data_IF_031126846297
#
_entry.id   IF_031126846297
#
_cell.length_a   1.000
_cell.length_b   1.000
_cell.length_c   1.000
_cell.angle_alpha   90.00
_cell.angle_beta   90.00
_cell.angle_gamma   90.00
#
_symmetry.space_group_name_H-M   'P 1'
#
loop_
_entity.id
_entity.type
_entity.pdbx_description
1 polymer ?
#
# COMPACT_ATOMS: atom_id res chain seq x y z
N UNK A 1 13.13 -23.38 -5.09
CA UNK A 1 13.39 -22.14 -4.53
C UNK A 1 14.30 -21.91 -5.55
N UNK A 2 13.83 -20.26 -6.25
CA UNK A 2 14.42 -20.23 -7.45
C UNK A 2 15.56 -18.96 -7.67
N UNK A 3 16.30 -19.44 -6.71
CA UNK A 3 17.31 -18.32 -6.24
C UNK A 3 17.29 -17.00 -6.26
N UNK A 4 16.15 -16.43 -6.29
CA UNK A 4 15.94 -15.10 -6.05
C UNK A 4 15.88 -14.91 -4.34
N UNK A 5 16.63 -13.76 -3.80
CA UNK A 5 16.61 -12.86 -2.64
C UNK A 5 15.72 -12.32 -2.27
N UNK A 6 14.69 -12.70 -1.56
CA UNK A 6 14.01 -11.99 -1.15
C UNK A 6 14.31 -11.27 -0.05
N UNK A 7 13.48 -10.40 0.34
CA UNK A 7 13.64 -8.58 1.37
C UNK A 7 12.35 -8.51 2.56
N UNK A 8 12.46 -8.69 3.41
CA UNK A 8 11.41 -8.43 4.29
C UNK A 8 11.78 -7.96 5.41
N UNK A 9 10.66 -7.16 6.06
CA UNK A 9 10.64 -6.18 7.53
C UNK A 9 11.86 -7.15 8.45
N UNK A 10 12.66 -6.12 9.25
CA UNK A 10 13.69 -6.54 10.01
C UNK A 10 12.48 -6.85 11.34
N UNK A 11 12.86 -8.36 11.99
CA UNK A 11 12.38 -8.16 12.46
C UNK A 11 12.00 -7.88 13.98
N UNK A 12 13.47 -6.73 14.66
CA UNK A 12 13.58 -5.95 15.28
C UNK A 12 12.63 -4.90 15.45
N UNK A 13 12.57 -4.39 14.31
CA UNK A 13 11.76 -3.41 13.59
C UNK A 13 10.00 -3.64 13.92
N UNK A 14 9.96 -4.93 13.76
CA UNK A 14 8.72 -5.06 13.83
C UNK A 14 8.12 -5.12 15.34
N UNK A 15 8.99 -5.99 15.87
CA UNK A 15 8.76 -5.73 17.32
C UNK A 15 8.63 -3.86 17.88
N UNK A 16 9.59 -3.15 17.26
CA UNK A 16 9.26 -1.97 17.96
C UNK A 16 7.86 -0.95 17.50
N UNK A 17 6.82 -1.90 16.86
CA UNK A 17 5.80 -1.15 16.38
C UNK A 17 4.51 -1.86 17.96
N UNK A 18 3.81 -1.24 18.61
CA UNK A 18 3.26 -1.91 19.39
C UNK A 18 1.31 -0.93 19.65
N UNK A 19 0.58 -1.89 20.24
CA UNK A 19 -0.43 -1.48 20.37
C UNK A 19 -1.19 -1.69 18.68
N UNK A 20 -0.90 -2.64 18.01
CA UNK A 20 -1.71 -3.53 17.13
C UNK A 20 -3.53 -2.99 17.44
N UNK A 21 -3.75 -2.84 16.06
CA UNK A 21 -5.43 -2.61 15.90
C UNK A 21 -5.52 -3.20 14.87
N UNK A 22 -6.79 -4.02 15.15
CA UNK A 22 -7.42 -4.59 13.96
C UNK A 22 -8.40 -3.43 13.23
N UNK A 23 -8.38 -3.56 11.63
CA UNK A 23 -8.94 -2.52 11.38
C UNK A 23 -10.45 -3.11 10.31
N UNK A 24 -10.97 -3.02 9.69
CA UNK A 24 -11.94 -3.65 8.52
C UNK A 24 -11.62 -4.14 7.61
N UNK A 25 -12.26 -5.21 7.12
CA UNK A 25 -11.38 -6.07 6.58
C UNK A 25 -12.34 -5.70 5.00
N UNK A 26 -12.18 -5.30 3.85
CA UNK A 26 -12.84 -4.78 2.78
C UNK A 26 -13.04 -6.07 1.68
N UNK A 27 -14.04 -5.89 1.26
CA UNK A 27 -14.48 -7.01 -0.01
C UNK A 27 -15.04 -5.59 -0.95
N UNK A 28 -13.84 -5.46 -1.84
CA UNK A 28 -14.46 -4.56 -3.03
C UNK A 28 -14.81 -4.78 -4.33
N UNK A 29 -15.57 -4.62 -4.82
CA UNK A 29 -16.10 -4.99 -6.55
C UNK A 29 -16.97 -3.96 -7.21
N UNK A 30 -15.45 -3.66 -8.42
CA UNK A 30 -15.97 -2.75 -9.81
C UNK A 30 -16.12 -3.00 -11.01
N UNK A 31 -16.85 -2.78 -11.64
CA UNK A 31 -17.50 -2.84 -13.14
C UNK A 31 -16.95 -1.51 -13.79
N UNK A 32 -15.88 -1.28 -14.75
CA UNK A 32 -15.54 -0.04 -15.48
C UNK A 32 -15.40 1.29 -14.01
N UNK A 33 -14.96 1.24 -12.91
CA UNK A 33 -15.35 2.35 -12.11
C UNK A 33 -13.72 1.96 -11.27
N UNK A 34 -13.46 2.86 -10.85
CA UNK A 34 -12.41 2.88 -9.19
C UNK A 34 -13.25 2.94 -7.93
N UNK A 35 -12.93 2.03 -6.91
CA UNK A 35 -13.46 2.19 -5.86
C UNK A 35 -12.54 2.75 -4.58
N UNK A 36 -12.81 2.51 -3.49
CA UNK A 36 -11.92 3.57 -2.43
C UNK A 36 -12.77 3.18 -1.22
N UNK A 37 -11.86 2.39 -0.49
CA UNK A 37 -12.67 2.21 1.16
C UNK A 37 -11.22 2.72 2.10
N UNK A 38 -11.47 4.01 2.69
CA UNK A 38 -11.10 4.00 3.47
C UNK A 38 -10.84 3.18 5.28
N UNK A 39 -9.61 2.75 5.28
CA UNK A 39 -9.49 1.79 6.54
C UNK A 39 -9.24 2.56 7.66
N UNK A 40 -8.63 3.75 7.45
CA UNK A 40 -8.54 4.39 8.76
C UNK A 40 -8.06 6.01 8.47
N UNK A 41 -8.67 6.96 9.53
CA UNK A 41 -8.66 8.17 9.29
C UNK A 41 -6.81 8.82 9.79
N UNK A 42 -6.45 8.48 10.57
CA UNK A 42 -5.54 9.00 11.17
C UNK A 42 -4.22 7.98 11.62
N UNK A 43 -3.40 7.84 10.49
CA UNK A 43 -2.08 7.08 10.90
C UNK A 43 -0.93 8.00 11.72
N UNK A 44 -1.10 8.89 11.82
CA UNK A 44 0.06 9.75 12.42
C UNK A 44 1.50 9.94 11.37
N UNK A 45 2.41 10.01 11.63
CA UNK A 45 3.89 10.04 10.98
C UNK A 45 4.37 8.96 10.85
N UNK A 46 4.26 7.97 11.73
CA UNK A 46 5.06 6.85 12.50
C UNK A 46 3.80 5.66 12.46
N UNK A 47 4.05 4.81 11.37
CA UNK A 47 3.05 3.44 11.51
C UNK A 47 3.46 2.24 10.41
N UNK A 48 3.07 1.26 10.97
CA UNK A 48 3.40 0.23 10.35
C UNK A 48 1.52 -0.50 9.86
N UNK A 49 1.72 -0.85 9.08
CA UNK A 49 0.07 -1.37 8.14
C UNK A 49 0.39 -2.61 7.67
N UNK A 50 -0.73 -3.90 8.09
CA UNK A 50 -0.30 -4.86 7.68
C UNK A 50 -2.02 -5.31 7.14
N UNK A 51 -1.34 -6.61 5.83
CA UNK A 51 -2.80 -6.78 5.40
C UNK A 51 -2.28 -8.28 4.81
N UNK A 52 -3.55 -9.13 4.23
CA UNK A 52 -3.21 -9.80 2.75
C UNK A 52 -4.12 -9.81 2.61
N UNK A 53 -3.96 -9.34 0.70
CA UNK A 53 -4.63 -9.13 0.16
C UNK A 53 -5.57 -9.69 -0.84
N UNK A 54 -6.04 -10.36 -1.76
CA UNK A 54 -6.49 -11.40 -2.95
C UNK A 54 -7.45 -10.67 -3.79
N UNK A 55 -7.08 -10.80 -5.04
CA UNK A 55 -7.78 -10.59 -6.21
C UNK A 55 -8.47 -11.18 -7.10
N UNK A 56 -9.67 -10.68 -7.79
CA UNK A 56 -9.82 -12.42 -8.93
C UNK A 56 -9.29 -11.47 -9.89
N UNK A 57 -9.55 -12.84 -11.22
CA UNK A 57 -9.47 -12.41 -12.56
C UNK A 57 -10.45 -11.38 -13.34
N UNK A 58 -9.03 -10.32 -14.05
CA UNK A 58 -10.20 -9.64 -14.65
C UNK A 58 -10.06 -7.88 -14.28
N UNK A 59 -9.37 -8.17 -12.78
CA UNK A 59 -9.22 -7.00 -11.98
C UNK A 59 -7.55 -6.23 -12.54
N UNK A 60 -7.80 -5.17 -12.81
CA UNK A 60 -6.81 -4.41 -13.50
C UNK A 60 -5.56 -3.47 -12.65
N UNK A 61 -5.94 -3.06 -11.33
CA UNK A 61 -5.28 -2.32 -10.34
C UNK A 61 -6.01 -2.55 -9.39
N UNK A 62 -5.05 -2.67 -8.14
CA UNK A 62 -5.16 -1.94 -6.63
C UNK A 62 -4.35 -1.51 -6.29
N UNK A 63 -4.73 -0.61 -5.41
CA UNK A 63 -3.20 0.36 -4.68
C UNK A 63 -3.86 0.34 -3.02
N UNK A 64 -2.49 0.32 -2.23
CA UNK A 64 -2.45 1.79 -0.80
C UNK A 64 -2.20 2.74 -0.69
N UNK A 65 -3.71 3.64 -0.34
CA UNK A 65 -3.11 5.41 -0.38
C UNK A 65 -2.56 5.58 1.14
N UNK A 66 -1.81 6.60 1.26
CA UNK A 66 -1.41 7.17 3.02
C UNK A 66 -1.27 8.40 2.97
N UNK A 67 -1.33 8.83 4.07
CA UNK A 67 -1.11 10.44 3.83
C UNK A 67 -2.40 11.01 3.30
N UNK A 68 -3.41 10.57 3.38
CA UNK A 68 -5.01 11.02 2.12
C UNK A 68 -5.33 11.65 2.81
N UNK A 69 -5.91 12.88 2.30
CA UNK A 69 -6.30 14.25 2.78
C UNK A 69 -7.50 14.46 2.12
N UNK A 70 -8.96 14.03 3.11
CA UNK A 70 -10.53 13.62 2.74
C UNK A 70 -11.29 14.32 1.62
N UNK A 71 -10.06 16.31 1.75
CA UNK A 71 -10.77 17.42 1.30
C UNK A 71 -10.26 17.67 0.02
N UNK A 72 -9.37 17.27 0.07
CA UNK A 72 -8.58 17.59 -1.26
C UNK A 72 -7.82 16.40 -2.34
N UNK A 73 -8.16 15.22 -1.71
CA UNK A 73 -8.16 13.88 -2.58
C UNK A 73 -6.20 13.70 -2.27
N UNK A 74 -5.70 14.20 -2.10
CA UNK A 74 -4.17 14.34 -1.96
C UNK A 74 -3.54 13.15 -1.15
N UNK A 75 -2.69 12.58 -1.67
CA UNK A 75 -2.14 11.16 -1.36
C UNK A 75 -0.83 10.46 -1.44
N UNK A 76 -0.24 9.80 -1.22
CA UNK A 76 0.90 8.72 -2.04
C UNK A 76 -0.27 7.75 -1.93
N UNK A 77 0.32 7.00 -3.13
CA UNK A 77 -0.06 5.28 -3.68
C UNK A 77 1.24 4.52 -3.78
N UNK A 78 0.77 3.10 -3.12
CA UNK A 78 1.43 1.78 -4.28
C UNK A 78 0.60 1.26 -4.58
N UNK A 79 0.52 1.70 -6.05
CA UNK A 79 -0.11 0.97 -7.34
C UNK A 79 0.16 -0.22 -7.62
N UNK A 80 -0.56 -1.06 -7.68
CA UNK A 80 -0.37 -2.37 -8.57
C UNK A 80 -0.83 -2.79 -9.48
N UNK A 81 -0.44 -2.83 -10.99
CA UNK A 81 -0.66 -3.19 -12.09
C UNK A 81 -0.46 -4.33 -12.35
N UNK A 82 -1.48 -5.42 -12.32
CA UNK A 82 -1.96 -7.03 -12.57
C UNK A 82 -1.70 -6.77 -13.92
N UNK A 83 -1.93 -6.88 -15.16
CA UNK A 83 -1.52 -6.84 -16.12
C UNK A 83 0.00 -6.93 -16.67
N UNK A 84 0.72 -5.89 -16.13
CA UNK A 84 2.37 -5.18 -16.13
C UNK A 84 2.97 -5.63 -15.04
N UNK A 85 2.14 -6.76 -14.04
CA UNK A 85 3.07 -7.28 -12.99
C UNK A 85 4.19 -6.49 -11.93
N UNK A 86 3.97 -5.43 -11.89
CA UNK A 86 4.66 -4.43 -11.21
C UNK A 86 3.81 -3.52 -10.17
N UNK A 87 4.58 -2.61 -9.16
CA UNK A 87 4.29 -2.07 -8.04
C UNK A 87 4.38 -0.42 -8.73
N UNK A 88 4.21 0.26 -8.38
CA UNK A 88 4.55 1.78 -8.85
C UNK A 88 4.27 2.62 -7.25
N UNK A 89 4.74 3.54 -6.91
CA UNK A 89 4.80 4.51 -6.04
C UNK A 89 4.48 5.52 -7.01
N UNK A 90 3.67 6.10 -6.51
CA UNK A 90 2.78 7.66 -7.58
C UNK A 90 2.39 8.46 -6.18
N UNK A 91 2.50 9.93 -6.31
CA UNK A 91 1.40 10.95 -5.73
C UNK A 91 0.03 11.37 -5.87
N UNK A 92 -0.93 11.38 -5.53
CA UNK A 92 -2.57 11.18 -6.09
C UNK A 92 -2.78 12.33 -5.91
N UNK A 93 -3.66 13.38 -6.87
CA UNK A 93 -3.50 12.81 -7.98
C UNK A 93 -2.36 13.16 -8.90
N UNK A 94 -2.54 12.28 -9.81
CA UNK A 94 -0.84 12.71 -10.92
C UNK A 94 -0.90 13.28 -12.01
N UNK A 95 -0.53 14.27 -11.20
CA UNK A 95 -0.44 15.75 -11.89
C UNK A 95 0.70 15.69 -12.75
N UNK A 96 0.64 15.91 -14.30
CA UNK A 96 2.36 16.11 -14.78
C UNK A 96 3.59 16.40 -14.24
N UNK A 97 3.71 17.51 -13.12
CA UNK A 97 4.77 18.02 -12.52
C UNK A 97 4.80 17.49 -11.62
N UNK A 98 3.87 15.72 -11.13
CA UNK A 98 4.75 15.17 -10.09
C UNK A 98 5.16 13.76 -11.27
N UNK A 99 5.47 13.52 -12.23
CA UNK A 99 5.87 12.50 -12.75
C UNK A 99 7.52 12.39 -12.93
N UNK A 100 8.05 13.70 -12.52
CA UNK A 100 9.71 13.57 -12.65
C UNK A 100 9.94 13.22 -11.17
N UNK A 101 9.16 12.89 -10.46
CA UNK A 101 9.35 12.57 -8.80
C UNK A 101 9.02 10.98 -9.08
N UNK A 102 8.33 9.87 -9.97
CA UNK A 102 8.29 8.88 -9.60
C UNK A 102 8.91 7.91 -10.74
N UNK A 103 9.89 8.48 -11.65
CA UNK A 103 10.79 8.07 -11.98
C UNK A 103 11.60 7.43 -11.93
N UNK A 104 11.69 6.11 -11.80
CA UNK A 104 12.20 4.22 -11.40
C UNK A 104 12.01 3.83 -9.92
N UNK A 105 10.93 4.75 -9.40
CA UNK A 105 10.01 4.45 -8.32
C UNK A 105 9.06 3.17 -8.75
N UNK A 106 9.20 1.70 -9.30
CA UNK A 106 9.25 0.52 -9.46
C UNK A 106 9.65 -0.48 -8.88
N UNK A 107 8.65 -1.42 -9.13
CA UNK A 107 9.45 -3.01 -8.72
C UNK A 107 8.74 -3.97 -9.58
N UNK A 108 9.32 -4.76 -10.28
CA UNK A 108 8.23 -5.70 -10.63
C UNK A 108 8.22 -6.80 -9.89
N UNK A 109 6.68 -7.36 -10.04
CA UNK A 109 6.35 -8.25 -8.75
C UNK A 109 5.27 -8.63 -9.55
N UNK A 110 5.07 -10.46 -9.50
CA UNK A 110 4.39 -11.47 -10.60
C UNK A 110 3.13 -11.76 -9.34
N UNK A 111 1.92 -11.03 -10.09
CA UNK A 111 0.64 -10.66 -9.64
C UNK A 111 -0.50 -11.67 -10.18
N UNK A 112 -1.00 -12.87 -9.37
CA UNK A 112 -1.56 -13.83 -9.98
C UNK A 112 -3.11 -13.73 -9.24
N UNK A 113 -4.12 -13.90 -10.26
CA UNK A 113 -5.35 -13.62 -9.37
C UNK A 113 -5.64 -15.45 -8.63
N UNK A 114 -6.31 -14.62 -7.92
CA UNK A 114 -6.69 -15.82 -6.72
C UNK A 114 -5.71 -16.55 -5.27
N UNK A 115 -4.34 -15.67 -5.72
CA UNK A 115 -3.72 -16.07 -4.83
C UNK A 115 -3.32 -14.39 -3.71
N UNK A 116 -2.85 -15.10 -2.58
CA UNK A 116 -2.66 -14.40 -1.42
C UNK A 116 -1.66 -13.63 -1.24
N UNK A 117 -1.86 -12.13 -1.21
CA UNK A 117 -0.43 -11.35 -0.68
C UNK A 117 -0.18 -10.54 0.28
N UNK A 118 0.71 -11.10 1.28
CA UNK A 118 1.17 -10.25 2.79
C UNK A 118 1.49 -9.17 2.09
N UNK A 119 1.16 -8.34 2.51
CA UNK A 119 1.51 -6.40 2.34
C UNK A 119 2.25 -5.87 3.76
N UNK A 120 2.80 -5.31 3.97
CA UNK A 120 3.58 -4.91 5.08
C UNK A 120 3.77 -2.95 4.80
N UNK A 121 3.20 -1.94 4.92
CA UNK A 121 3.80 -0.55 4.68
C UNK A 121 4.15 0.00 5.89
N UNK A 122 5.42 0.43 5.85
CA UNK A 122 6.16 0.98 6.89
C UNK A 122 6.41 2.56 6.73
N UNK A 123 5.83 3.43 7.61
CA UNK A 123 6.11 4.95 7.07
C UNK A 123 6.82 5.42 8.54
N UNK A 124 7.54 6.02 7.74
CA UNK A 124 8.70 6.36 9.42
C UNK A 124 8.83 7.97 8.40
N UNK A 125 7.78 9.02 8.92
CA UNK A 125 8.02 10.66 8.56
C UNK A 125 8.09 10.91 7.06
N UNK A 126 8.92 11.29 6.70
CA UNK A 126 9.42 11.72 5.38
C UNK A 126 9.88 10.20 4.51
N UNK A 127 9.79 8.92 4.42
CA UNK A 127 10.00 7.81 4.15
C UNK A 127 8.84 6.72 4.23
N UNK A 128 8.32 5.99 3.58
CA UNK A 128 7.79 4.73 3.48
C UNK A 128 8.65 3.96 2.87
N UNK A 129 8.22 2.42 2.96
CA UNK A 129 8.78 1.24 2.83
C UNK A 129 7.50 -0.12 2.42
N UNK A 130 7.16 0.03 1.53
CA UNK A 130 6.14 -1.37 1.19
C UNK A 130 6.95 -2.73 0.85
N UNK A 131 6.56 -3.29 1.38
CA UNK A 131 6.94 -5.01 1.05
C UNK A 131 5.92 -5.75 1.15
N UNK A 132 6.08 -6.52 -0.10
CA UNK A 132 4.85 -7.36 -0.75
C UNK A 132 5.56 -8.87 -0.86
N UNK A 133 5.31 -10.40 -0.15
CA UNK A 133 6.08 -11.43 -0.89
C UNK A 133 7.44 -11.56 -1.68
N UNK A 134 8.67 -10.83 -0.61
CA UNK A 134 9.59 -11.01 -0.59
C UNK A 134 10.36 -9.91 -1.49
N UNK A 135 9.30 -8.86 -1.66
CA UNK A 135 9.67 -7.60 -3.02
C UNK A 135 9.54 -6.36 -1.82
N UNK A 136 10.88 -5.40 -1.96
CA UNK A 136 10.37 -4.33 -1.46
C UNK A 136 10.39 -3.04 -2.41
N UNK A 137 9.59 -1.94 -1.54
CA UNK A 137 9.77 -0.51 -2.56
C UNK A 137 9.76 0.69 -1.89
N UNK A 138 10.98 1.23 -1.57
CA UNK A 138 11.08 2.54 -0.65
C UNK A 138 10.56 3.55 -1.62
N UNK A 139 10.14 4.99 -0.77
CA UNK A 139 10.06 5.92 -1.44
C UNK A 139 10.51 7.04 -0.16
N UNK A 140 10.78 7.78 -0.81
CA UNK A 140 10.78 9.38 0.01
C UNK A 140 9.57 10.39 -0.04
N UNK A 141 8.64 10.85 0.89
CA UNK A 141 8.05 11.41 0.48
C UNK A 141 8.00 12.92 0.73
N UNK A 142 7.47 13.96 -0.02
CA UNK A 142 7.99 15.40 0.03
C UNK A 142 7.56 15.83 0.94
N UNK A 143 6.27 15.52 1.29
CA UNK A 143 4.96 16.49 2.29
C UNK A 143 3.90 15.47 2.73
N UNK A 144 3.18 16.23 3.92
CA UNK A 144 2.43 15.19 4.58
C UNK A 144 0.95 15.79 4.02
N UNK A 145 0.23 15.35 2.78
CA UNK A 145 -1.29 15.95 2.86
C UNK A 145 -2.13 15.93 3.50
N UNK A 146 -2.20 14.36 4.70
CA UNK A 146 -3.32 13.91 4.72
C UNK A 146 -3.00 13.16 5.90
N UNK A 147 -3.69 12.24 6.95
CA UNK A 147 -3.42 11.20 7.76
C UNK A 147 -4.27 9.97 7.78
N UNK A 148 -4.99 9.42 6.31
CA UNK A 148 -6.02 8.80 5.80
C UNK A 148 -4.78 7.52 5.51
N UNK A 149 -5.84 6.37 5.53
CA UNK A 149 -5.11 5.36 5.00
C UNK A 149 -6.53 4.27 4.33
N UNK A 150 -5.93 4.26 2.90
CA UNK A 150 -6.90 3.56 1.89
C UNK A 150 -6.49 2.52 1.05
N UNK A 151 -7.40 1.48 1.04
CA UNK A 151 -7.54 0.30 -0.17
C UNK A 151 -8.04 1.30 -1.27
N UNK A 152 -7.84 0.58 -2.61
CA UNK A 152 -8.69 0.56 -3.77
C UNK A 152 -8.46 -0.46 -4.56
N UNK A 153 -9.44 -0.40 -5.35
CA UNK A 153 -9.67 -1.42 -6.38
C UNK A 153 -10.37 -0.71 -8.03
N UNK A 154 -9.60 -1.06 -9.07
CA UNK A 154 -10.30 -0.73 -10.35
C UNK A 154 -10.74 -1.71 -11.06
N UNK A 155 -11.65 -1.85 -11.73
CA UNK A 155 -12.16 -2.75 -12.92
C UNK A 155 -11.71 -4.07 -12.22
N UNK A 156 -12.39 -4.42 -10.96
CA UNK A 156 -12.32 -5.93 -10.33
C UNK A 156 -12.72 -6.17 -8.86
N UNK A 157 -12.48 -6.79 -8.57
CA UNK A 157 -12.66 -7.38 -7.15
C UNK A 157 -11.50 -7.52 -6.30
N UNK A 158 -11.22 -6.89 -4.89
CA UNK A 158 -9.92 -7.09 -4.05
C UNK A 158 -10.67 -7.23 -2.54
N UNK A 159 -10.11 -8.54 -2.02
CA UNK A 159 -10.33 -8.93 -0.60
C UNK A 159 -9.28 -8.60 0.32
N UNK A 160 -9.50 -8.31 1.31
CA UNK A 160 -8.46 -7.59 2.44
C UNK A 160 -8.90 -8.40 3.74
N UNK A 161 -7.98 -9.29 4.07
CA UNK A 161 -7.92 -9.99 5.63
C UNK A 161 -6.69 -9.83 6.43
N UNK A 162 -6.65 -9.92 7.29
CA UNK A 162 -6.12 -10.27 9.10
C UNK A 162 -5.22 -8.42 8.60
N UNK A 163 -6.14 -7.65 8.63
CA UNK A 163 -6.01 -6.32 8.52
C UNK A 163 -5.74 -5.28 9.45
N UNK A 164 -4.37 -4.60 9.87
CA UNK A 164 -3.76 -4.21 10.97
C UNK A 164 -2.84 -3.08 11.10
N UNK A 165 -3.16 -1.99 11.59
CA UNK A 165 -2.19 -1.14 12.07
C UNK A 165 -1.69 -1.19 13.34
N UNK A 166 -0.35 -0.64 13.36
CA UNK A 166 0.07 0.38 14.79
C UNK A 166 0.84 1.26 14.48
N UNK A 167 0.73 2.41 15.60
CA UNK A 167 0.77 3.56 15.18
C UNK A 167 1.76 4.22 16.60
N UNK A 168 2.68 3.08 17.16
CA UNK A 168 3.16 3.55 18.41
C UNK A 168 4.47 2.98 18.25
N UNK A 169 5.69 3.61 18.63
CA UNK A 169 6.52 2.41 19.20
C UNK A 169 7.16 2.64 20.22
N UNK A 170 7.47 1.11 21.12
CA UNK A 170 8.18 1.34 22.17
C UNK A 170 9.49 1.57 22.02
N UNK A 171 9.46 2.87 23.45
CA UNK A 171 10.82 3.58 23.12
C UNK A 171 11.85 2.75 24.58
#
# INVERSE_FOLDING_TARGET
EDGTLGVKPVDQMMEAFDGWKDLFNPCMKTIDTKEETLLCEDTGSIAAFKTTVKFEEGTKEFSIRFYKDEETEVSYEYRFFVEENKVVFNKCPNYPWYQCFNIGLERPIKLEADKEYEICLIIDQDISTLYINGTALNARLCDHPGNGLALTVTDGTLEAKNTKIATKINK
#
